data_IF_493709291025
#
_entry.id   IF_493709291025
#
_cell.length_a   1.000
_cell.length_b   1.000
_cell.length_c   1.000
_cell.angle_alpha   90.00
_cell.angle_beta   90.00
_cell.angle_gamma   90.00
#
_symmetry.space_group_name_H-M   'P 1'
#
loop_
_entity.id
_entity.type
_entity.pdbx_description
1 polymer ?
#
# COMPACT_ATOMS: atom_id res chain seq x y z
N UNK A 1 -21.56 -7.97 8.73
CA UNK A 1 -20.95 -9.10 9.47
C UNK A 1 -20.66 -7.97 10.78
N UNK A 2 -20.75 -8.00 12.45
CA UNK A 2 -20.48 -6.98 13.13
C UNK A 2 -19.13 -7.37 13.77
N UNK A 3 -18.40 -6.47 13.96
CA UNK A 3 -16.88 -6.74 14.74
C UNK A 3 -17.06 -7.01 15.74
N UNK A 4 -18.02 -6.74 16.74
CA UNK A 4 -17.99 -7.20 18.38
C UNK A 4 -18.12 -8.54 18.13
N UNK A 5 -18.49 -9.47 16.87
CA UNK A 5 -18.24 -10.98 17.07
C UNK A 5 -17.27 -11.73 16.83
N UNK A 6 -16.22 -10.80 16.05
CA UNK A 6 -14.99 -11.08 15.78
C UNK A 6 -13.88 -11.25 16.59
N UNK A 7 -13.65 -9.71 17.58
CA UNK A 7 -13.42 -9.16 19.24
C UNK A 7 -13.02 -10.37 20.13
N UNK A 8 -14.98 -10.47 20.38
CA UNK A 8 -14.95 -11.45 21.81
C UNK A 8 -14.34 -13.30 21.03
N UNK A 9 -14.38 -13.64 19.58
CA UNK A 9 -13.97 -14.74 19.29
C UNK A 9 -12.76 -14.86 19.49
N UNK A 10 -11.92 -13.66 19.33
CA UNK A 10 -10.27 -13.50 19.13
C UNK A 10 -9.88 -13.58 20.90
N UNK A 11 -10.68 -13.15 22.02
CA UNK A 11 -10.27 -13.03 23.14
C UNK A 11 -10.48 -14.57 23.31
N UNK A 12 -11.82 -15.27 23.10
CA UNK A 12 -11.94 -16.39 23.54
C UNK A 12 -10.57 -17.53 22.81
N UNK A 13 -10.34 -17.60 21.81
CA UNK A 13 -9.46 -18.09 20.90
C UNK A 13 -7.94 -17.85 22.01
N UNK A 14 -7.64 -16.55 22.48
CA UNK A 14 -6.10 -16.70 23.02
C UNK A 14 -6.25 -16.72 24.39
N UNK A 15 -7.51 -16.93 25.31
CA UNK A 15 -7.67 -16.54 26.67
C UNK A 15 -6.66 -18.09 27.20
N UNK A 16 -7.16 -19.43 26.09
CA UNK A 16 -6.70 -20.24 26.69
C UNK A 16 -5.09 -20.54 26.19
N UNK A 17 -4.20 -19.79 25.58
CA UNK A 17 -3.12 -19.62 24.94
C UNK A 17 -2.73 -19.33 26.04
N UNK A 18 -1.68 -20.11 27.01
CA UNK A 18 -0.75 -20.01 27.89
C UNK A 18 0.72 -20.15 27.25
N UNK A 19 1.85 -19.81 27.27
CA UNK A 19 3.03 -20.08 27.29
C UNK A 19 3.54 -21.31 27.90
N UNK A 20 4.21 -22.37 26.77
CA UNK A 20 4.53 -23.57 27.53
C UNK A 20 5.37 -23.52 28.85
N UNK A 21 5.58 -24.35 29.77
CA UNK A 21 6.30 -24.50 30.57
C UNK A 21 7.97 -24.15 30.23
N UNK A 22 8.45 -24.77 28.89
CA UNK A 22 9.87 -24.58 28.57
C UNK A 22 9.83 -23.38 28.41
N UNK A 23 9.06 -22.47 27.44
CA UNK A 23 9.25 -21.29 26.95
C UNK A 23 9.41 -20.16 28.18
N UNK A 24 8.38 -20.39 29.29
CA UNK A 24 8.61 -19.34 30.84
C UNK A 24 9.65 -20.01 31.46
N UNK A 25 10.69 -21.04 31.45
CA UNK A 25 11.94 -22.11 31.93
C UNK A 25 12.93 -20.87 31.02
N UNK A 26 12.37 -20.70 29.75
CA UNK A 26 13.36 -20.56 29.09
C UNK A 26 14.05 -18.73 28.85
N UNK A 27 12.69 -18.05 29.25
CA UNK A 27 12.57 -16.82 29.46
C UNK A 27 13.14 -16.65 31.00
N UNK A 28 12.91 -17.25 32.38
CA UNK A 28 13.93 -17.04 33.54
C UNK A 28 15.40 -17.33 33.24
N UNK A 29 15.74 -18.52 32.57
CA UNK A 29 17.29 -18.64 32.78
C UNK A 29 17.21 -17.75 31.83
N UNK A 30 17.01 -16.54 30.73
CA UNK A 30 17.26 -16.10 29.98
C UNK A 30 17.81 -14.34 30.36
N UNK A 31 16.59 -14.27 32.02
CA UNK A 31 16.50 -13.43 32.76
C UNK A 31 17.69 -13.74 33.62
N UNK A 32 17.91 -14.84 34.40
CA UNK A 32 18.96 -15.07 34.79
C UNK A 32 20.09 -14.86 34.31
N UNK A 33 20.56 -15.78 33.30
CA UNK A 33 21.73 -15.43 32.70
C UNK A 33 22.48 -13.90 32.40
N UNK A 34 21.22 -13.27 32.54
CA UNK A 34 21.89 -11.45 32.62
C UNK A 34 22.47 -11.28 33.94
N UNK A 35 24.17 -11.83 34.38
CA UNK A 35 24.40 -11.18 35.76
C UNK A 35 24.18 -9.73 35.70
N UNK A 36 23.57 -10.36 37.37
CA UNK A 36 23.41 -9.31 38.44
C UNK A 36 24.62 -8.66 38.57
N UNK A 37 25.63 -7.62 37.79
CA UNK A 37 26.51 -6.95 37.49
C UNK A 37 26.77 -6.75 39.13
N UNK A 38 27.47 -6.76 39.76
CA UNK A 38 27.62 -6.25 41.13
C UNK A 38 28.42 -5.07 40.71
N UNK A 39 27.87 -4.18 41.46
CA UNK A 39 28.40 -2.65 41.00
C UNK A 39 29.76 -2.87 41.39
N UNK A 40 30.51 -2.00 40.18
CA UNK A 40 32.25 -2.25 40.29
C UNK A 40 32.33 -0.98 40.94
N UNK A 41 33.15 -0.91 42.29
CA UNK A 41 33.24 0.36 42.78
C UNK A 41 33.95 1.21 41.60
N UNK A 42 33.28 2.96 41.99
CA UNK A 42 32.97 4.29 40.76
C UNK A 42 34.47 4.11 40.35
N UNK A 43 35.10 3.58 39.59
CA UNK A 43 35.91 4.46 38.87
C UNK A 43 35.70 5.25 37.85
N UNK A 44 36.14 6.45 38.45
CA UNK A 44 35.77 7.57 37.30
C UNK A 44 36.71 7.05 35.97
N UNK A 45 36.57 6.11 35.41
CA UNK A 45 37.10 5.77 33.86
C UNK A 45 35.89 7.43 33.29
N UNK A 46 36.94 8.50 33.25
CA UNK A 46 36.70 9.45 32.10
C UNK A 46 36.71 8.76 30.56
N UNK A 47 35.55 8.46 30.06
CA UNK A 47 35.55 7.86 28.86
C UNK A 47 35.59 8.95 28.33
N UNK A 48 36.98 9.24 27.37
CA UNK A 48 36.99 10.29 26.45
C UNK A 48 36.88 9.02 24.65
N UNK A 49 35.43 9.21 25.06
CA UNK A 49 35.63 8.94 23.40
C UNK A 49 36.67 9.53 22.64
N UNK A 50 37.18 9.21 21.70
CA UNK A 50 38.40 9.90 20.86
C UNK A 50 37.29 10.53 20.33
N UNK A 51 37.60 12.16 19.95
CA UNK A 51 36.49 12.94 18.97
C UNK A 51 36.62 12.24 17.69
N UNK A 52 37.37 11.37 16.81
CA UNK A 52 37.86 10.76 15.70
C UNK A 52 36.32 9.75 15.65
N UNK A 53 35.97 9.08 16.57
CA UNK A 53 34.77 8.35 16.90
C UNK A 53 33.56 8.99 16.40
N UNK A 54 33.63 10.16 16.97
CA UNK A 54 32.23 10.87 17.15
C UNK A 54 31.98 11.46 15.52
N UNK A 55 33.26 12.12 14.83
CA UNK A 55 33.44 12.59 13.69
C UNK A 55 33.46 11.48 12.98
N UNK A 56 33.89 10.39 12.59
CA UNK A 56 33.86 9.41 11.73
C UNK A 56 32.02 8.52 11.85
N UNK A 57 30.96 8.67 13.10
CA UNK A 57 30.10 8.28 13.54
C UNK A 57 29.08 9.63 12.40
N UNK A 58 29.77 10.26 12.47
CA UNK A 58 28.58 12.07 12.06
C UNK A 58 28.78 11.47 10.72
N UNK A 59 30.21 11.49 9.98
CA UNK A 59 30.03 11.03 8.74
C UNK A 59 29.20 10.59 8.18
N UNK A 60 29.09 8.70 9.01
CA UNK A 60 28.24 7.54 8.16
C UNK A 60 26.62 7.93 8.47
N UNK A 61 26.12 8.65 9.43
CA UNK A 61 24.70 9.17 9.38
C UNK A 61 24.59 10.07 8.83
N UNK A 62 25.83 11.14 7.80
CA UNK A 62 25.52 12.14 7.26
C UNK A 62 25.64 11.50 5.65
N UNK A 63 26.18 10.38 5.05
CA UNK A 63 26.56 9.57 4.40
C UNK A 63 25.00 8.81 3.85
N UNK A 64 25.05 7.99 5.59
CA UNK A 64 23.70 7.16 5.03
C UNK A 64 22.19 7.57 5.11
N UNK A 65 21.98 8.92 5.80
CA UNK A 65 21.23 9.94 6.23
C UNK A 65 20.93 10.52 4.63
N UNK A 66 21.96 11.10 4.44
CA UNK A 66 21.74 11.96 3.23
C UNK A 66 21.37 11.01 2.04
N UNK A 67 21.55 10.46 2.07
CA UNK A 67 21.48 9.02 0.17
C UNK A 67 19.53 9.08 0.71
N UNK A 68 19.04 8.60 1.66
CA UNK A 68 18.16 8.51 2.23
C UNK A 68 17.15 10.14 2.04
N UNK A 69 17.46 10.82 2.39
CA UNK A 69 17.08 12.04 1.92
C UNK A 69 16.91 12.49 0.55
N UNK A 70 17.77 12.13 -0.17
CA UNK A 70 17.69 12.28 -1.36
C UNK A 70 17.36 11.35 -2.39
N UNK A 71 16.25 10.70 -1.78
CA UNK A 71 15.55 9.45 -3.06
C UNK A 71 14.74 10.64 -3.42
N UNK A 72 14.41 10.64 -4.72
CA UNK A 72 13.72 11.40 -5.53
C UNK A 72 12.16 11.07 -4.92
N UNK A 73 11.38 12.60 -4.50
CA UNK A 73 10.31 12.15 -4.06
C UNK A 73 9.12 11.86 -5.34
N UNK A 74 8.60 10.58 -5.11
CA UNK A 74 7.95 10.21 -6.80
C UNK A 74 6.88 10.84 -6.55
N UNK A 75 7.12 11.97 -8.00
CA UNK A 75 5.74 12.32 -8.04
C UNK A 75 4.48 11.79 -7.96
N UNK A 76 3.48 11.99 -7.46
CA UNK A 76 1.93 11.00 -7.37
C UNK A 76 1.51 10.80 -8.72
N UNK A 77 1.71 11.44 -9.69
CA UNK A 77 1.40 11.10 -10.93
C UNK A 77 2.15 10.15 -11.48
N UNK A 78 3.33 9.60 -11.11
CA UNK A 78 4.43 8.77 -12.03
C UNK A 78 3.80 7.51 -10.83
N UNK A 79 3.22 7.86 -9.89
CA UNK A 79 3.42 6.62 -8.90
C UNK A 79 2.16 5.79 -9.34
N UNK A 80 0.96 6.73 -9.70
CA UNK A 80 -0.35 6.57 -9.93
C UNK A 80 -0.65 5.69 -11.35
N UNK A 81 0.54 6.59 -12.32
CA UNK A 81 0.18 5.77 -13.93
C UNK A 81 1.17 4.62 -14.04
N UNK A 82 2.22 4.48 -12.98
CA UNK A 82 2.65 3.11 -12.71
C UNK A 82 1.61 1.74 -11.92
N UNK A 83 1.00 2.34 -11.51
CA UNK A 83 0.32 1.36 -10.65
C UNK A 83 -0.83 0.99 -11.68
N UNK A 84 -1.49 2.12 -12.14
CA UNK A 84 -2.02 1.85 -13.61
C UNK A 84 -1.39 0.55 -14.76
N UNK A 85 -0.41 0.77 -14.59
CA UNK A 85 0.30 0.03 -15.80
C UNK A 85 0.48 -1.35 -15.43
N UNK A 86 0.68 -1.42 -14.28
CA UNK A 86 1.42 -2.30 -13.75
C UNK A 86 -0.28 -3.58 -13.48
N UNK A 87 -1.42 -2.31 -13.21
CA UNK A 87 -2.87 -3.02 -13.21
C UNK A 87 -3.35 -3.74 -14.38
N UNK A 88 -3.23 -3.13 -15.43
CA UNK A 88 -3.47 -3.28 -16.72
C UNK A 88 -2.88 -4.69 -17.34
N UNK A 89 -1.58 -4.60 -17.09
CA UNK A 89 -0.52 -6.12 -17.85
C UNK A 89 -0.87 -6.64 -16.88
N UNK A 90 -1.71 -7.47 -15.77
CA UNK A 90 -2.20 -8.12 -15.32
C UNK A 90 -3.30 -8.65 -16.27
N UNK A 91 -3.95 -8.45 -16.85
CA UNK A 91 -5.01 -8.95 -18.07
C UNK A 91 -5.87 -9.48 -17.54
N UNK A 92 -6.17 -9.21 -16.08
CA UNK A 92 -7.41 -10.19 -15.33
C UNK A 92 -8.62 -9.74 -16.34
N UNK A 93 -9.54 -11.29 -16.04
CA UNK A 93 -10.84 -10.82 -16.88
C UNK A 93 -12.09 -9.74 -15.83
N UNK A 94 -12.72 -9.60 -16.78
CA UNK A 94 -13.95 -8.96 -16.52
C UNK A 94 -14.69 -10.08 -15.11
N UNK A 95 -15.23 -9.11 -14.36
CA UNK A 95 -15.96 -9.93 -13.02
C UNK A 95 -17.49 -9.46 -13.32
N UNK A 96 -17.92 -8.23 -13.83
CA UNK A 96 -19.07 -8.47 -13.91
C UNK A 96 -19.19 -7.80 -15.82
N UNK A 97 -19.87 -8.94 -16.73
CA UNK A 97 -19.56 -8.58 -17.97
C UNK A 97 -21.19 -7.63 -18.26
N UNK A 98 -21.20 -6.40 -18.95
CA UNK A 98 -22.50 -6.09 -19.25
C UNK A 98 -22.05 -5.03 -20.29
N UNK A 99 -22.63 -4.35 -21.04
CA UNK A 99 -22.94 -3.22 -22.10
C UNK A 99 -23.55 -2.43 -21.60
N UNK A 100 -23.97 -2.48 -19.87
CA UNK A 100 -24.69 -0.95 -20.18
C UNK A 100 -24.52 -0.30 -18.24
N UNK A 101 -23.71 1.27 -18.37
CA UNK A 101 -23.19 1.49 -17.09
C UNK A 101 -23.92 1.56 -16.06
N UNK A 102 -25.20 1.71 -15.97
CA UNK A 102 -26.56 1.64 -15.21
C UNK A 102 -26.42 0.25 -14.73
N UNK A 103 -26.57 -0.89 -15.34
CA UNK A 103 -26.64 -2.06 -14.66
C UNK A 103 -25.24 -2.69 -14.07
N UNK A 104 -23.85 -1.88 -14.61
CA UNK A 104 -22.94 -2.22 -13.52
C UNK A 104 -22.75 -1.24 -12.66
N UNK A 105 -22.85 -0.64 -12.46
CA UNK A 105 -23.81 0.55 -11.46
C UNK A 105 -24.26 -0.20 -10.27
N UNK A 106 -25.34 -0.89 -10.50
CA UNK A 106 -26.40 -2.21 -9.86
C UNK A 106 -25.23 -2.98 -8.92
N UNK A 107 -24.80 -3.44 -10.12
CA UNK A 107 -24.17 -4.94 -9.55
C UNK A 107 -22.70 -5.04 -8.85
N UNK A 108 -22.46 -3.50 -9.01
CA UNK A 108 -21.11 -3.39 -8.41
C UNK A 108 -20.85 -2.23 -6.90
N UNK A 109 -22.20 -3.14 -6.32
CA UNK A 109 -22.73 -2.21 -4.90
C UNK A 109 -21.76 -1.80 -3.92
N UNK A 110 -20.32 -2.36 -3.86
CA UNK A 110 -19.25 -2.17 -3.38
C UNK A 110 -18.73 -0.14 -3.63
N UNK A 111 -19.16 0.39 -4.29
CA UNK A 111 -18.99 1.49 -4.66
C UNK A 111 -19.36 2.38 -4.01
N UNK A 112 -18.45 3.33 -4.00
CA UNK A 112 -19.40 4.70 -3.02
C UNK A 112 -19.62 5.63 -4.07
N UNK A 113 -19.08 5.50 -5.02
CA UNK A 113 -19.39 6.16 -5.85
C UNK A 113 -20.17 5.86 -7.75
N UNK A 114 -20.85 6.39 -8.27
CA UNK A 114 -21.49 6.16 -9.20
C UNK A 114 -20.40 6.07 -10.67
N UNK A 115 -20.14 4.70 -11.70
CA UNK A 115 -19.59 5.14 -12.80
C UNK A 115 -20.36 6.09 -13.99
N UNK A 116 -19.29 6.50 -14.39
CA UNK A 116 -19.79 7.71 -15.43
C UNK A 116 -18.77 7.77 -16.85
N UNK A 117 -19.48 8.27 -17.47
CA UNK A 117 -19.50 8.41 -18.98
C UNK A 117 -18.34 9.02 -19.42
N UNK A 118 -17.16 9.03 -19.32
CA UNK A 118 -15.88 9.99 -19.29
C UNK A 118 -16.42 11.21 -20.64
N UNK A 119 -16.10 12.16 -20.51
CA UNK A 119 -16.50 13.24 -21.53
C UNK A 119 -14.94 13.35 -22.50
N UNK A 120 -14.31 12.83 -21.97
CA UNK A 120 -12.62 12.98 -23.30
C UNK A 120 -13.03 11.48 -24.12
N UNK A 121 -13.96 10.59 -23.85
CA UNK A 121 -14.23 9.50 -24.92
C UNK A 121 -14.97 10.23 -25.58
N UNK A 122 -15.10 10.28 -27.13
CA UNK A 122 -15.92 10.39 -28.01
C UNK A 122 -16.84 9.68 -28.58
N UNK A 123 -18.23 10.08 -27.90
CA UNK A 123 -19.66 9.19 -28.16
C UNK A 123 -19.41 8.15 -28.91
N UNK A 124 -20.02 6.99 -29.15
CA UNK A 124 -20.28 6.14 -30.08
C UNK A 124 -19.02 5.16 -30.20
N UNK A 125 -17.53 5.98 -30.19
CA UNK A 125 -16.38 5.11 -30.04
C UNK A 125 -15.89 4.05 -29.60
N UNK A 126 -16.28 3.64 -28.22
CA UNK A 126 -16.01 3.21 -27.42
C UNK A 126 -17.31 2.11 -27.14
N UNK A 127 -17.34 0.99 -26.97
CA UNK A 127 -18.48 0.16 -26.45
C UNK A 127 -17.66 -0.09 -25.07
N UNK A 128 -18.43 -0.66 -24.31
CA UNK A 128 -18.11 -1.30 -22.90
C UNK A 128 -18.56 -2.72 -22.73
N UNK A 129 -17.36 -3.49 -22.63
CA UNK A 129 -17.12 -5.06 -22.44
C UNK A 129 -17.65 -5.67 -20.57
N UNK A 130 -17.57 -4.40 -19.41
CA UNK A 130 -17.98 -4.57 -18.40
C UNK A 130 -16.46 -4.00 -17.56
N UNK A 131 -16.95 -4.91 -16.36
CA UNK A 131 -15.85 -3.86 -15.53
C UNK A 131 -16.01 -4.80 -14.01
N UNK A 132 -14.44 -4.68 -13.39
CA UNK A 132 -14.29 -5.52 -12.00
C UNK A 132 -13.74 -4.19 -10.94
N UNK A 133 -14.22 -4.63 -9.94
CA UNK A 133 -13.07 -3.62 -8.80
C UNK A 133 -11.70 -3.86 -9.11
N UNK A 134 -11.06 -2.69 -8.42
CA UNK A 134 -9.70 -2.77 -8.43
C UNK A 134 -9.51 -2.07 -7.27
N UNK A 135 -8.11 -1.20 -6.97
CA UNK A 135 -7.51 -0.61 -6.06
C UNK A 135 -6.49 0.83 -7.02
N UNK A 136 -6.31 1.96 -6.48
CA UNK A 136 -5.81 2.63 -6.82
C UNK A 136 -5.47 3.66 -5.56
N UNK A 137 -4.05 3.58 -5.06
CA UNK A 137 -3.54 4.30 -4.12
C UNK A 137 -4.39 3.42 -3.03
N UNK A 138 -4.48 2.82 -2.59
CA UNK A 138 -5.24 1.61 -1.64
C UNK A 138 -6.10 1.95 -1.53
N UNK A 139 -7.52 2.66 -2.66
CA UNK A 139 -8.81 3.08 -2.26
C UNK A 139 -9.71 1.97 -3.52
N UNK A 140 -10.88 1.93 -2.82
CA UNK A 140 -11.84 0.78 -4.15
C UNK A 140 -11.58 1.67 -5.61
N UNK A 141 -12.13 1.07 -6.84
CA UNK A 141 -12.02 1.74 -7.66
C UNK A 141 -12.26 1.25 -8.42
N UNK A 142 -12.96 1.73 -9.58
CA UNK A 142 -13.31 0.92 -10.61
C UNK A 142 -12.59 0.64 -12.10
N UNK A 143 -11.70 -0.76 -12.62
CA UNK A 143 -11.86 -0.37 -13.74
C UNK A 143 -12.20 -1.18 -14.85
N UNK A 144 -12.73 -0.56 -15.63
CA UNK A 144 -13.37 -0.76 -17.22
C UNK A 144 -12.50 -1.12 -18.81
N UNK A 145 -13.49 -2.68 -19.28
CA UNK A 145 -12.82 -2.79 -20.37
C UNK A 145 -13.68 -1.96 -21.41
N UNK A 146 -12.91 -1.58 -22.31
CA UNK A 146 -13.41 -0.63 -23.72
C UNK A 146 -12.89 -1.50 -24.54
N UNK A 147 -13.78 -1.31 -25.68
CA UNK A 147 -13.61 -1.46 -27.26
C UNK A 147 -13.68 -0.74 -28.15
N UNK A 148 -13.05 -0.36 -29.28
CA UNK A 148 -12.93 0.42 -30.33
C UNK A 148 -13.70 -0.08 -31.04
N UNK A 149 -14.06 0.78 -32.62
CA UNK A 149 -14.54 -0.17 -33.74
C UNK A 149 -13.56 -0.71 -34.12
N UNK A 150 -12.47 -0.80 -34.21
CA UNK A 150 -11.58 -1.36 -34.95
C UNK A 150 -11.17 -2.53 -34.15
N UNK A 151 -11.50 -2.75 -33.22
CA UNK A 151 -11.51 -3.88 -32.11
C UNK A 151 -11.01 -3.93 -31.19
N UNK A 152 -9.54 -2.98 -30.88
CA UNK A 152 -8.83 -2.70 -30.22
C UNK A 152 -8.95 -2.24 -28.55
N UNK A 153 -8.75 -3.14 -27.47
CA UNK A 153 -9.11 -3.24 -26.07
C UNK A 153 -8.16 -2.20 -25.11
N UNK A 154 -9.09 -1.55 -24.91
CA UNK A 154 -8.28 0.05 -23.81
C UNK A 154 -9.47 -0.47 -21.83
N UNK A 155 -8.44 -0.31 -21.53
CA UNK A 155 -8.97 0.02 -20.04
C UNK A 155 -8.90 1.57 -19.08
N UNK A 156 -10.04 1.58 -19.40
CA UNK A 156 -10.48 2.67 -18.44
C UNK A 156 -10.64 3.01 -16.97
N UNK A 157 -9.65 3.59 -16.25
CA UNK A 157 -10.09 3.37 -14.69
C UNK A 157 -10.73 4.53 -14.18
N UNK A 158 -11.43 4.12 -12.77
CA UNK A 158 -12.44 5.73 -12.63
C UNK A 158 -12.08 5.54 -10.85
N UNK A 159 -11.64 6.14 -10.20
CA UNK A 159 -11.66 6.42 -8.41
C UNK A 159 -12.66 7.51 -7.98
N UNK A 160 -12.71 7.80 -6.76
CA UNK A 160 -13.49 9.15 -6.31
C UNK A 160 -12.15 9.78 -5.95
N UNK A 161 -12.44 11.30 -6.21
CA UNK A 161 -11.18 12.14 -5.69
C UNK A 161 -11.19 12.37 -4.43
N UNK A 162 -9.73 12.15 -4.19
CA UNK A 162 -8.92 12.06 -2.76
C UNK A 162 -7.80 13.16 -2.63
N UNK A 163 -7.12 12.79 -1.43
CA UNK A 163 -6.02 14.46 -1.34
C UNK A 163 -5.39 14.49 -2.74
N UNK A 164 -4.38 12.75 -2.87
CA UNK A 164 -3.72 12.76 -3.29
C UNK A 164 -3.59 12.42 -5.04
N UNK A 165 -4.87 12.33 -5.48
CA UNK A 165 -5.74 12.41 -7.09
C UNK A 165 -5.98 13.95 -7.01
N UNK A 166 -6.46 14.98 -6.57
CA UNK A 166 -6.54 16.06 -6.49
C UNK A 166 -5.08 16.41 -6.98
N UNK A 167 -3.95 16.03 -6.32
CA UNK A 167 -2.66 16.89 -7.00
C UNK A 167 -2.13 16.15 -8.17
N UNK A 168 -2.97 15.34 -8.73
CA UNK A 168 -2.43 14.84 -10.05
C UNK A 168 -2.86 15.42 -11.44
N UNK A 169 -2.19 16.43 -12.17
CA UNK A 169 -2.19 16.95 -13.37
C UNK A 169 -2.55 15.77 -14.73
N UNK A 170 -3.81 16.71 -15.69
CA UNK A 170 -3.80 15.48 -16.51
C UNK A 170 -2.24 15.59 -17.40
N UNK A 171 -1.93 14.69 -17.70
CA UNK A 171 -1.34 14.31 -18.88
C UNK A 171 -0.90 12.70 -19.73
N UNK A 172 -0.06 12.60 -20.35
CA UNK A 172 0.28 11.50 -20.89
C UNK A 172 1.26 10.80 -20.00
N UNK A 173 1.90 9.56 -19.83
CA UNK A 173 2.84 9.26 -19.13
C UNK A 173 2.61 7.70 -19.89
N UNK A 174 4.27 7.77 -20.66
CA UNK A 174 4.65 6.13 -21.61
C UNK A 174 5.16 5.63 -20.42
N UNK A 175 4.61 4.03 -19.57
CA UNK A 175 5.06 2.93 -18.68
C UNK A 175 5.38 1.97 -19.42
N UNK A 176 6.35 1.45 -19.17
CA UNK A 176 6.86 -0.24 -19.79
C UNK A 176 7.23 -0.29 -21.21
N UNK A 177 6.96 1.00 -22.10
CA UNK A 177 7.67 0.99 -23.22
C UNK A 177 5.53 0.95 -24.60
#
# INVERSE_FOLDING_TARGET
>A
MPEQRLDQHLQRFYADKRPSEACLDRLAALAESTPAAKPPAPVKTRRVTPAYLAVAASLLLILFGGVFLLQPDHNANWLVAKEIAVNHNKHLAIEFPTSDYHELNRLMDKLDFSSVISKRLPPGQYRLLGGRYCSIQGQLALQLKLQDRAGNRYTLYQAPLNKLLTGIQQGEQVIDG
#
